data_IF_124340214308
#
_entry.id   IF_124340214308
#
_cell.length_a   1.000
_cell.length_b   1.000
_cell.length_c   1.000
_cell.angle_alpha   90.00
_cell.angle_beta   90.00
_cell.angle_gamma   90.00
#
_symmetry.space_group_name_H-M   'P 1'
#
loop_
_entity.id
_entity.type
_entity.pdbx_description
1 polymer ?
#
# COMPACT_ATOMS: atom_id res chain seq x y z
N UNK A 1 -20.68 -15.93 -8.93
CA UNK A 1 -18.94 -15.46 -7.50
C UNK A 1 -18.84 -14.38 -7.63
N UNK A 2 -19.09 -13.45 -6.64
CA UNK A 2 -19.15 -12.18 -6.46
C UNK A 2 -17.59 -12.17 -5.70
N UNK A 3 -16.68 -10.90 -5.89
CA UNK A 3 -16.12 -10.80 -5.78
C UNK A 3 -15.73 -9.31 -4.83
N UNK A 4 -15.67 -8.83 -3.74
CA UNK A 4 -15.56 -7.20 -3.32
C UNK A 4 -14.71 -6.37 -4.27
N UNK A 5 -15.01 -5.39 -4.59
CA UNK A 5 -14.56 -4.26 -5.08
C UNK A 5 -12.82 -4.61 -4.18
N UNK A 6 -11.68 -4.38 -4.93
CA UNK A 6 -10.07 -4.29 -4.62
C UNK A 6 -9.70 -5.71 -3.64
N UNK A 7 -10.57 -6.95 -3.68
CA UNK A 7 -10.04 -7.93 -3.10
C UNK A 7 -9.59 -8.87 -4.78
N UNK A 8 -8.56 -9.34 -4.02
CA UNK A 8 -8.27 -10.56 -4.61
C UNK A 8 -8.56 -11.84 -4.24
N UNK A 9 -8.84 -12.89 -5.51
CA UNK A 9 -9.39 -14.24 -4.55
C UNK A 9 -8.41 -15.08 -5.70
N UNK A 10 -7.60 -16.57 -4.97
CA UNK A 10 -6.86 -17.26 -5.92
C UNK A 10 -7.49 -18.53 -5.61
N UNK A 11 -7.10 -19.60 -6.53
CA UNK A 11 -7.96 -20.48 -7.12
C UNK A 11 -6.76 -21.10 -8.06
N UNK A 12 -7.79 -22.85 -7.52
CA UNK A 12 -7.06 -23.50 -8.60
C UNK A 12 -7.70 -23.26 -10.61
N UNK A 13 -6.64 -23.17 -11.09
CA UNK A 13 -7.09 -22.52 -12.47
C UNK A 13 -8.35 -24.06 -13.41
N UNK A 14 -9.42 -22.90 -13.87
CA UNK A 14 -10.54 -24.20 -14.14
C UNK A 14 -10.22 -24.72 -15.24
N UNK A 15 -9.19 -24.06 -16.15
CA UNK A 15 -8.68 -24.48 -17.36
C UNK A 15 -7.38 -26.01 -17.27
N UNK A 16 -6.28 -25.30 -16.68
CA UNK A 16 -5.65 -26.40 -16.71
C UNK A 16 -5.09 -26.93 -15.04
N UNK A 17 -6.39 -26.92 -14.46
CA UNK A 17 -5.97 -27.55 -13.27
C UNK A 17 -5.01 -27.09 -12.12
N UNK A 18 -4.22 -26.52 -12.15
CA UNK A 18 -3.03 -25.43 -11.52
C UNK A 18 -3.47 -25.49 -10.14
N UNK A 19 -3.19 -25.84 -9.47
CA UNK A 19 -3.49 -25.51 -7.55
C UNK A 19 -3.19 -24.41 -7.35
N UNK A 20 -3.66 -23.32 -6.91
CA UNK A 20 -3.81 -22.12 -6.63
C UNK A 20 -2.35 -21.18 -7.79
N UNK A 21 -2.72 -21.57 -8.64
CA UNK A 21 -2.46 -21.01 -9.56
C UNK A 21 -3.37 -19.72 -10.24
N UNK A 22 -4.27 -19.58 -10.39
CA UNK A 22 -5.28 -18.64 -11.03
C UNK A 22 -6.19 -17.79 -9.89
N UNK A 23 -5.62 -16.30 -10.27
CA UNK A 23 -6.12 -15.28 -9.46
C UNK A 23 -7.10 -14.79 -10.27
N UNK A 24 -8.23 -13.79 -9.61
CA UNK A 24 -9.05 -12.94 -10.37
C UNK A 24 -9.47 -11.86 -9.23
N UNK A 25 -8.83 -11.10 -10.02
CA UNK A 25 -8.92 -9.14 -9.10
C UNK A 25 -10.39 -8.87 -9.41
N UNK A 26 -11.01 -7.78 -8.53
CA UNK A 26 -11.69 -6.69 -8.86
C UNK A 26 -11.08 -5.33 -8.60
N UNK A 27 -10.70 -4.89 -9.36
CA UNK A 27 -9.94 -3.73 -9.20
C UNK A 27 -11.33 -2.49 -10.12
N UNK A 28 -11.83 -1.94 -8.92
CA UNK A 28 -12.67 -0.90 -9.22
C UNK A 28 -13.97 -1.28 -10.40
N UNK A 29 -14.01 -2.24 -11.06
CA UNK A 29 -15.50 -2.52 -12.06
C UNK A 29 -15.05 -2.90 -13.04
N UNK A 30 -13.25 -3.34 -12.75
CA UNK A 30 -12.46 -4.29 -13.85
C UNK A 30 -12.56 -5.21 -13.35
N UNK A 31 -12.62 -6.37 -13.36
CA UNK A 31 -12.49 -8.17 -13.13
C UNK A 31 -11.61 -8.20 -13.86
N UNK A 32 -9.69 -8.98 -13.41
CA UNK A 32 -8.97 -9.06 -13.87
C UNK A 32 -8.39 -10.48 -13.39
N UNK A 33 -7.75 -11.06 -14.79
CA UNK A 33 -7.57 -12.41 -14.11
C UNK A 33 -6.73 -13.00 -14.92
N UNK A 34 -5.85 -13.97 -14.30
CA UNK A 34 -4.38 -14.69 -14.67
C UNK A 34 -4.24 -15.77 -13.91
N UNK A 35 -4.10 -16.93 -14.89
CA UNK A 35 -2.85 -17.83 -14.79
C UNK A 35 -1.32 -17.70 -14.46
N UNK A 36 -0.68 -17.84 -13.15
CA UNK A 36 0.70 -17.74 -13.25
C UNK A 36 1.24 -19.11 -13.53
N UNK A 37 0.89 -20.27 -13.93
CA UNK A 37 1.40 -21.58 -14.31
C UNK A 37 2.04 -21.02 -15.50
N UNK A 38 2.83 -21.44 -15.92
CA UNK A 38 4.28 -21.01 -17.29
C UNK A 38 3.57 -21.89 -18.42
N UNK A 39 2.48 -22.80 -18.38
CA UNK A 39 2.11 -23.66 -19.49
C UNK A 39 0.71 -23.54 -19.64
N UNK A 40 0.24 -22.58 -19.08
CA UNK A 40 -1.36 -21.59 -18.88
C UNK A 40 -1.24 -20.24 -19.64
N UNK A 41 -2.05 -20.22 -20.91
CA UNK A 41 -2.27 -18.78 -21.48
C UNK A 41 -3.46 -18.29 -20.57
N UNK A 42 -4.00 -18.60 -19.77
CA UNK A 42 -5.89 -17.98 -19.16
C UNK A 42 -5.09 -16.57 -18.96
N UNK A 43 -5.82 -15.97 -19.30
CA UNK A 43 -5.50 -14.40 -18.64
C UNK A 43 -6.66 -13.50 -19.47
N UNK A 44 -7.17 -12.47 -18.36
CA UNK A 44 -8.12 -11.69 -19.10
C UNK A 44 -8.64 -10.24 -18.18
N UNK A 45 -9.58 -10.03 -18.17
CA UNK A 45 -10.23 -8.76 -18.14
C UNK A 45 -12.16 -8.61 -18.57
N UNK A 46 -13.05 -8.01 -17.54
CA UNK A 46 -13.99 -7.96 -17.72
C UNK A 46 -14.58 -6.36 -17.46
N UNK A 47 -14.73 -5.07 -17.75
CA UNK A 47 -15.11 -4.16 -17.35
C UNK A 47 -16.75 -4.13 -16.67
N UNK A 48 -16.87 -4.37 -15.36
CA UNK A 48 -18.37 -4.55 -14.65
C UNK A 48 -18.44 -2.82 -14.69
N UNK A 49 -19.90 -2.72 -15.27
CA UNK A 49 -20.61 -1.93 -14.90
C UNK A 49 -20.83 -0.95 -13.03
N UNK A 50 -20.10 -0.27 -12.70
CA UNK A 50 -20.33 0.58 -11.59
C UNK A 50 -21.35 1.77 -11.87
N UNK A 51 -22.45 1.68 -11.04
CA UNK A 51 -23.33 2.26 -10.68
C UNK A 51 -22.61 3.96 -10.18
N UNK A 52 -23.46 5.08 -10.25
CA UNK A 52 -22.98 5.92 -8.97
C UNK A 52 -23.39 5.95 -7.68
N UNK A 53 -24.35 4.78 -7.53
CA UNK A 53 -24.55 4.41 -6.29
C UNK A 53 -23.27 3.45 -5.58
N UNK A 54 -23.23 2.96 -6.76
CA UNK A 54 -22.11 2.02 -5.67
C UNK A 54 -20.67 2.71 -5.58
N UNK A 55 -20.70 3.64 -7.06
CA UNK A 55 -19.66 4.28 -6.39
C UNK A 55 -19.55 5.45 -4.91
N UNK A 56 -20.83 5.87 -4.94
CA UNK A 56 -20.67 6.49 -3.53
C UNK A 56 -21.35 5.56 -2.35
N UNK A 57 -21.52 4.42 -2.52
CA UNK A 57 -21.65 3.35 -1.30
C UNK A 57 -20.37 3.00 -0.64
N UNK A 58 -19.26 2.84 -1.91
CA UNK A 58 -17.66 2.45 -1.61
C UNK A 58 -17.43 3.91 -1.00
N UNK A 59 -17.43 5.28 -0.61
CA UNK A 59 -16.82 6.29 -0.39
C UNK A 59 -17.37 6.73 0.89
N UNK A 60 -18.96 5.99 0.72
CA UNK A 60 -19.75 6.47 2.19
C UNK A 60 -19.66 4.66 3.25
N UNK A 61 -18.72 3.90 2.72
CA UNK A 61 -18.46 2.95 3.43
C UNK A 61 -16.61 3.05 4.31
N UNK A 62 -16.46 4.40 4.13
CA UNK A 62 -15.24 4.37 4.94
C UNK A 62 -16.08 3.68 6.22
N UNK A 63 -15.80 2.58 6.94
CA UNK A 63 -15.28 1.99 8.03
C UNK A 63 -14.85 3.40 8.87
N UNK A 64 -15.55 3.51 9.80
CA UNK A 64 -14.93 4.62 11.09
C UNK A 64 -13.75 3.82 11.43
N UNK A 65 -12.47 4.20 11.13
CA UNK A 65 -11.55 3.42 11.44
C UNK A 65 -11.63 3.48 13.20
N UNK A 66 -12.03 2.16 13.84
CA UNK A 66 -11.53 1.86 15.63
C UNK A 66 -9.97 2.65 16.02
N UNK A 67 -10.77 3.31 16.62
CA UNK A 67 -9.44 4.19 17.24
C UNK A 67 -8.68 3.22 17.85
N UNK A 68 -8.34 1.64 17.30
CA UNK A 68 -6.92 1.04 17.79
C UNK A 68 -6.07 1.69 17.54
N UNK A 69 -5.10 2.13 18.87
CA UNK A 69 -4.08 2.77 19.41
C UNK A 69 -3.26 2.03 18.89
N UNK A 70 -2.46 2.39 17.86
CA UNK A 70 -1.16 1.64 17.45
C UNK A 70 0.17 1.87 18.03
N UNK A 71 0.73 0.88 18.07
CA UNK A 71 2.21 1.43 19.01
C UNK A 71 3.11 0.62 17.97
N UNK A 72 4.35 0.99 17.57
CA UNK A 72 5.49 0.49 17.53
C UNK A 72 5.66 -0.47 18.28
N UNK A 73 6.67 -1.65 17.51
CA UNK A 73 7.16 -2.31 18.76
C UNK A 73 8.30 -1.77 19.24
N UNK A 74 8.97 -2.00 20.68
CA UNK A 74 9.59 -1.42 21.44
C UNK A 74 11.34 -1.75 20.77
N UNK A 75 11.46 -2.49 19.85
CA UNK A 75 12.19 -2.99 18.98
C UNK A 75 12.68 -2.21 17.55
N UNK A 76 11.40 -1.23 17.36
CA UNK A 76 11.42 -0.05 16.47
C UNK A 76 12.04 1.40 16.91
N UNK A 77 13.27 1.90 16.95
CA UNK A 77 13.42 2.89 17.38
C UNK A 77 13.85 3.76 16.51
N UNK A 78 14.02 5.42 17.06
CA UNK A 78 14.74 6.45 16.06
C UNK A 78 15.80 5.89 15.43
N UNK A 79 15.67 6.57 14.07
CA UNK A 79 17.13 6.16 13.55
C UNK A 79 18.45 6.70 13.55
N UNK A 80 18.11 7.79 15.06
CA UNK A 80 19.22 8.43 15.42
C UNK A 80 20.39 8.88 14.26
N UNK A 81 20.38 9.15 13.05
CA UNK A 81 21.54 9.41 12.00
C UNK A 81 22.07 7.86 12.25
N UNK A 82 21.37 6.84 12.49
CA UNK A 82 22.03 5.51 11.56
C UNK A 82 22.59 5.33 10.67
N UNK A 83 24.22 5.32 10.20
CA UNK A 83 24.66 5.42 8.61
C UNK A 83 23.97 4.82 7.58
N UNK A 84 23.24 3.08 8.24
CA UNK A 84 23.07 2.53 7.02
C UNK A 84 21.76 2.86 6.53
N UNK A 85 21.04 3.74 7.32
CA UNK A 85 19.14 4.25 7.63
C UNK A 85 19.38 6.15 6.60
N UNK A 86 20.94 6.71 6.90
CA UNK A 86 20.86 7.68 6.22
C UNK A 86 21.43 7.46 5.16
N UNK A 87 22.73 6.21 4.35
CA UNK A 87 22.80 5.67 3.45
C UNK A 87 21.63 5.31 2.71
N UNK A 88 20.41 4.61 2.85
CA UNK A 88 19.49 4.63 1.81
C UNK A 88 18.41 5.92 1.97
N UNK A 89 18.16 5.80 2.80
CA UNK A 89 17.66 7.63 2.39
C UNK A 89 18.18 8.38 1.35
N UNK A 90 19.27 8.92 1.46
CA UNK A 90 20.22 9.67 0.63
C UNK A 90 20.00 8.98 -0.58
N UNK A 91 20.11 8.18 -0.66
CA UNK A 91 20.33 7.08 -2.17
C UNK A 91 19.39 6.62 -2.81
N UNK A 92 18.35 6.98 -2.62
CA UNK A 92 16.97 7.27 -3.04
C UNK A 92 16.32 9.08 -3.05
N UNK A 93 17.36 10.02 -2.57
CA UNK A 93 16.83 11.41 -2.62
C UNK A 93 16.18 11.80 -1.72
N UNK A 94 15.64 11.23 -0.40
CA UNK A 94 15.02 11.98 0.85
C UNK A 94 15.34 11.96 1.66
N UNK A 95 15.19 12.55 2.71
CA UNK A 95 15.53 13.08 4.47
C UNK A 95 14.68 12.31 5.06
N UNK A 96 15.78 11.28 5.93
CA UNK A 96 14.37 10.48 7.04
C UNK A 96 13.87 11.10 8.05
N UNK A 97 14.36 12.84 8.28
CA UNK A 97 13.71 13.50 9.64
C UNK A 97 12.55 13.84 8.69
N UNK A 98 12.23 14.11 7.47
CA UNK A 98 11.32 14.88 6.81
C UNK A 98 9.89 13.71 6.88
N UNK A 99 10.48 12.61 6.51
CA UNK A 99 9.93 11.22 6.75
C UNK A 99 9.21 11.00 7.81
N UNK A 100 9.88 11.02 8.42
CA UNK A 100 9.78 10.56 9.74
C UNK A 100 10.02 8.84 10.06
N UNK A 101 11.19 8.62 9.57
CA UNK A 101 11.31 7.02 9.61
C UNK A 101 11.85 6.75 10.62
N UNK A 102 11.60 5.24 10.64
CA UNK A 102 12.33 5.02 12.54
C UNK A 102 13.00 3.52 12.02
N UNK A 103 13.81 2.98 12.68
CA UNK A 103 14.48 1.92 12.47
C UNK A 103 14.40 0.28 13.05
N UNK A 104 13.61 -0.81 12.55
CA UNK A 104 14.30 -1.89 12.94
C UNK A 104 15.05 -2.73 13.23
N UNK A 105 15.71 -2.55 14.77
CA UNK A 105 16.77 -3.04 15.23
C UNK A 105 17.33 -4.61 14.84
N UNK A 106 15.58 -5.13 15.07
CA UNK A 106 15.68 -6.70 14.77
C UNK A 106 15.96 -7.82 13.73
N UNK A 107 15.00 -6.85 12.76
CA UNK A 107 15.19 -6.97 11.24
C UNK A 107 15.92 -6.31 10.03
N UNK A 108 16.64 -5.63 10.65
CA UNK A 108 17.43 -4.61 9.70
C UNK A 108 16.42 -3.71 8.67
N UNK A 109 15.80 -2.77 9.06
CA UNK A 109 14.31 -2.14 8.01
C UNK A 109 14.60 -0.69 8.65
N UNK A 110 14.42 0.07 7.19
CA UNK A 110 13.95 1.41 7.38
C UNK A 110 12.38 1.28 7.89
N UNK A 111 11.99 1.93 8.58
CA UNK A 111 10.25 1.87 8.77
C UNK A 111 9.65 3.13 8.70
N UNK A 112 8.74 3.00 7.41
CA UNK A 112 8.20 4.50 7.32
C UNK A 112 6.38 4.38 8.36
N UNK A 113 6.22 5.54 9.02
CA UNK A 113 4.91 5.58 9.58
C UNK A 113 3.47 6.18 8.64
N UNK A 114 3.13 5.58 9.05
CA UNK A 114 1.69 5.68 8.75
C UNK A 114 0.58 6.26 9.38
N UNK A 115 0.50 7.98 9.13
CA UNK A 115 -0.65 8.39 9.87
C UNK A 115 -1.46 8.69 9.36
N UNK A 116 -3.10 9.18 10.47
CA UNK A 116 -4.35 9.29 10.07
C UNK A 116 -4.70 10.49 11.03
N UNK A 117 -4.96 12.00 10.32
CA UNK A 117 -5.46 12.90 11.56
C UNK A 117 -3.86 13.00 12.37
N UNK A 118 -3.27 12.94 12.32
CA UNK A 118 -1.76 12.89 13.01
C UNK A 118 -1.40 12.13 14.04
N UNK A 119 -2.35 11.12 13.77
CA UNK A 119 -2.30 10.14 14.61
C UNK A 119 -1.23 8.71 13.92
N UNK A 120 -0.23 8.10 14.88
CA UNK A 120 -0.06 6.59 14.32
C UNK A 120 -0.73 5.73 13.92
N UNK A 121 -0.96 5.36 12.80
CA UNK A 121 -2.41 4.22 12.90
C UNK A 121 -1.40 3.04 12.02
N UNK A 122 -0.56 3.39 11.89
CA UNK A 122 0.58 1.65 11.16
C UNK A 122 1.83 1.92 11.09
N UNK A 123 2.40 1.08 10.70
CA UNK A 123 4.04 1.34 10.10
C UNK A 123 4.01 0.02 8.78
N UNK A 124 5.11 0.81 7.89
CA UNK A 124 5.85 -0.72 6.88
C UNK A 124 6.92 -0.54 7.23
N UNK A 125 7.97 -1.25 6.98
CA UNK A 125 9.48 -1.50 6.73
C UNK A 125 9.67 -2.45 5.65
N UNK A 126 11.08 -1.11 5.40
CA UNK A 126 11.67 -1.97 3.92
C UNK A 126 13.37 -2.86 4.30
N UNK A 127 13.27 -3.54 3.83
CA UNK A 127 14.85 -4.12 4.23
C UNK A 127 15.70 -3.51 3.90
N UNK A 128 16.69 -3.09 4.58
CA UNK A 128 17.90 -2.54 3.87
C UNK A 128 18.93 -3.68 3.13
N UNK A 129 19.03 -4.62 3.54
CA UNK A 129 19.79 -5.81 2.93
C UNK A 129 19.22 -7.06 2.09
N UNK A 130 19.74 -8.19 2.11
CA UNK A 130 18.50 -9.09 1.04
C UNK A 130 17.70 -10.00 1.75
N UNK A 131 16.85 -9.27 3.01
CA UNK A 131 16.00 -10.07 3.88
C UNK A 131 14.67 -10.09 2.90
N UNK A 132 13.94 -11.24 2.97
CA UNK A 132 12.70 -11.63 2.65
C UNK A 132 11.37 -11.69 3.77
N UNK A 133 10.23 -11.28 3.88
CA UNK A 133 10.27 -9.76 2.60
C UNK A 133 10.58 -8.64 2.55
N UNK A 134 10.69 -8.13 1.32
CA UNK A 134 11.26 -6.88 0.89
C UNK A 134 10.41 -5.68 1.52
N UNK A 135 9.30 -5.84 1.86
CA UNK A 135 8.44 -5.05 2.80
C UNK A 135 7.83 -5.79 3.49
N UNK A 136 7.39 -5.10 4.79
CA UNK A 136 6.96 -6.27 5.92
C UNK A 136 5.80 -4.87 6.50
N UNK A 137 4.59 -5.10 6.99
CA UNK A 137 3.48 -4.18 7.13
C UNK A 137 3.77 -4.46 9.21
N UNK A 138 3.52 -3.48 10.21
CA UNK A 138 3.35 -3.95 11.64
C UNK A 138 2.43 -3.85 11.65
N UNK A 139 1.07 -2.75 11.24
CA UNK A 139 0.15 -2.90 11.56
C UNK A 139 -1.04 -3.27 10.39
N UNK A 140 -2.47 -2.87 10.53
CA UNK A 140 -3.62 -3.75 9.69
C UNK A 140 -4.54 -2.42 9.35
N UNK A 141 -4.15 -1.31 9.24
CA UNK A 141 -5.34 -0.14 8.90
C UNK A 141 -5.80 -0.17 7.88
N UNK A 142 -4.99 -1.09 6.44
CA UNK A 142 -5.61 -0.87 5.51
C UNK A 142 -4.90 0.29 4.92
N UNK A 143 -4.45 1.68 5.31
CA UNK A 143 -4.33 3.34 5.11
C UNK A 143 -3.02 3.22 3.90
N UNK A 144 -2.82 4.03 3.00
CA UNK A 144 -1.74 4.05 2.76
C UNK A 144 -0.95 4.70 2.94
N UNK A 145 0.55 4.74 2.92
CA UNK A 145 1.79 5.58 3.14
C UNK A 145 1.54 7.03 2.17
N UNK A 146 1.55 8.13 3.03
CA UNK A 146 1.35 9.62 2.46
C UNK A 146 2.79 10.31 3.16
N UNK A 147 3.04 11.17 2.38
CA UNK A 147 4.37 11.80 2.24
C UNK A 147 3.86 12.91 1.45
N UNK A 148 4.76 14.50 1.63
CA UNK A 148 4.31 15.68 0.85
C UNK A 148 2.97 16.38 1.08
N UNK A 149 2.64 17.87 0.80
CA UNK A 149 1.54 18.75 0.58
C UNK A 149 1.41 18.98 -0.63
N UNK A 150 -0.04 19.22 -1.21
CA UNK A 150 -0.78 20.04 -2.56
C UNK A 150 -1.97 19.15 -2.82
N UNK A 151 -2.76 19.81 -3.00
CA UNK A 151 -3.71 18.99 -3.75
C UNK A 151 -3.99 18.08 -5.16
N UNK A 152 -2.90 17.79 -5.52
CA UNK A 152 -2.35 16.27 -6.34
C UNK A 152 -2.09 15.71 -5.68
N UNK A 153 -2.13 14.50 -5.71
CA UNK A 153 -1.74 12.97 -5.22
C UNK A 153 -1.52 11.85 -6.57
N UNK A 154 0.37 12.02 -6.53
CA UNK A 154 0.58 10.75 -7.31
C UNK A 154 0.60 9.50 -6.41
N UNK A 155 0.00 8.46 -7.06
CA UNK A 155 -0.12 7.27 -6.66
C UNK A 155 0.76 6.74 -6.97
N UNK A 156 1.34 5.72 -6.26
CA UNK A 156 2.89 4.90 -6.20
C UNK A 156 2.67 3.73 -5.56
N UNK A 157 3.67 2.67 -5.70
CA UNK A 157 3.19 1.28 -5.33
C UNK A 157 4.36 1.53 -4.11
N UNK A 158 5.49 2.04 -3.27
CA UNK A 158 6.04 1.98 -2.43
C UNK A 158 6.01 3.21 -1.62
N UNK A 159 6.36 3.50 -0.42
CA UNK A 159 6.75 4.02 0.29
C UNK A 159 7.55 5.08 -0.05
N UNK A 160 9.20 5.05 -0.74
CA UNK A 160 10.01 5.22 -0.72
C UNK A 160 10.02 6.03 -2.17
N UNK A 161 9.03 5.42 -3.24
CA UNK A 161 8.27 6.19 -4.08
C UNK A 161 7.78 7.15 -3.96
N UNK A 162 6.95 7.47 -2.50
CA UNK A 162 5.65 8.19 -2.80
C UNK A 162 6.43 9.40 -1.65
N UNK A 163 7.80 8.97 -0.79
CA UNK A 163 8.50 10.16 -0.20
C UNK A 163 9.58 11.42 -0.87
N UNK A 164 9.76 10.70 -2.28
CA UNK A 164 10.61 11.47 -3.28
C UNK A 164 9.87 12.36 -3.91
N UNK A 165 8.62 11.75 -4.29
CA UNK A 165 7.05 12.52 -5.21
C UNK A 165 6.59 13.55 -4.16
N UNK A 166 6.97 13.34 -2.48
CA UNK A 166 6.22 14.09 -1.52
C UNK A 166 7.39 15.69 -1.68
N UNK A 167 8.13 15.30 -1.76
CA UNK A 167 9.40 16.58 -2.25
C UNK A 167 9.29 17.81 -2.82
N UNK A 168 7.93 17.56 -3.76
CA UNK A 168 7.31 18.20 -4.59
C UNK A 168 6.51 19.02 -4.44
N UNK A 169 5.72 19.61 -5.23
CA UNK A 169 4.29 20.01 -5.36
C UNK A 169 3.20 18.73 -5.00
N UNK A 170 3.17 17.85 -4.77
CA UNK A 170 2.63 16.68 -4.68
C UNK A 170 2.32 15.95 -3.36
N UNK A 171 1.52 15.17 -3.20
CA UNK A 171 1.28 14.01 -2.54
C UNK A 171 1.58 13.09 -2.58
N UNK A 172 2.69 12.37 -2.25
CA UNK A 172 3.06 10.83 -2.62
C UNK A 172 2.46 9.83 -2.07
N UNK A 173 1.52 9.18 -2.57
CA UNK A 173 0.28 8.37 -2.05
C UNK A 173 0.91 6.67 -2.24
N UNK A 174 1.24 5.84 -1.53
CA UNK A 174 2.03 4.41 -1.68
C UNK A 174 0.68 3.58 -1.29
N UNK A 175 0.55 2.95 -2.43
CA UNK A 175 -0.90 1.67 -2.05
C UNK A 175 -0.27 0.71 -1.21
N UNK A 176 0.89 0.56 -0.92
CA UNK A 176 1.84 -0.54 -0.08
C UNK A 176 1.23 -2.33 -0.91
N UNK A 177 0.94 -2.16 -1.84
CA UNK A 177 -0.06 -3.61 -2.66
C UNK A 177 0.06 -2.77 -4.17
N UNK A 178 -0.78 -3.98 -4.98
CA UNK A 178 -0.84 -3.63 -6.34
C UNK A 178 -2.29 -3.55 -6.71
N UNK A 179 -3.01 -2.83 -5.39
CA UNK A 179 -4.97 -3.11 -5.76
C UNK A 179 -4.87 -1.70 -4.75
N UNK A 180 -5.98 -1.01 -5.73
CA UNK A 180 -6.31 -0.13 -4.59
C UNK A 180 -7.51 -0.51 -3.86
N UNK A 181 -7.40 -0.66 -2.61
CA UNK A 181 -8.75 -0.84 -1.63
C UNK A 181 -9.49 0.31 -1.56
N UNK A 182 -10.92 0.23 -0.94
CA UNK A 182 -12.29 0.88 -0.46
C UNK A 182 -11.39 1.98 0.40
N UNK A 183 -10.71 1.88 1.64
CA UNK A 183 -9.81 2.58 2.51
C UNK A 183 -8.61 3.47 1.48
N UNK A 184 -8.51 3.29 0.59
CA UNK A 184 -6.99 4.23 -0.21
C UNK A 184 -8.21 5.25 -1.20
N UNK A 185 -9.28 5.21 -1.63
CA UNK A 185 -10.63 4.98 -2.52
C UNK A 185 -10.61 6.96 -1.71
N UNK A 186 -11.56 6.28 -0.30
CA UNK A 186 -11.86 7.28 0.81
C UNK A 186 -11.02 8.52 0.84
N UNK A 187 -9.94 8.05 1.19
CA UNK A 187 -8.27 8.88 1.14
C UNK A 187 -7.90 10.15 -0.01
N UNK A 188 -8.40 9.27 -0.74
CA UNK A 188 -8.16 9.93 -2.67
C UNK A 188 -9.31 10.89 -2.40
N UNK A 189 -10.14 10.84 -1.99
CA UNK A 189 -11.42 11.45 -2.57
C UNK A 189 -11.06 12.62 -1.96
N UNK A 190 -10.23 13.53 -1.36
CA UNK A 190 -10.07 14.71 -0.97
C UNK A 190 -9.38 15.59 -1.89
N UNK A 191 -8.88 14.58 -2.44
CA UNK A 191 -7.43 15.56 -3.90
C UNK A 191 -8.41 15.84 -4.81
N UNK A 192 -8.22 17.12 -5.58
CA UNK A 192 -9.11 17.38 -6.82
C UNK A 192 -8.17 16.65 -8.15
N UNK A 193 -8.79 15.76 -8.69
CA UNK A 193 -8.03 15.80 -10.24
C UNK A 193 -7.22 16.84 -10.92
#
# INVERSE_FOLDING_TARGET
MEIPNGHTKRMNCPECGGIKTFTVTNNMGSLVWNCYKASCNVRGGNRVHLSAEDIRAGFTGAKEFAEDTFELPSYIIPHRNRRTVLKFCYEYGFEPDDVGVSYDIKEDRVVFPITHNGKLVDATGRALGKRLPKWKRYGKSGLPFTHGCGNVAVVVEDCVSAAVVGYGSFVGVALLGTSLQDSHKGYLAQFST
#
